data_IF_535835706830
#
_entry.id   IF_535835706830
#
_cell.length_a   1.000
_cell.length_b   1.000
_cell.length_c   1.000
_cell.angle_alpha   90.00
_cell.angle_beta   90.00
_cell.angle_gamma   90.00
#
_symmetry.space_group_name_H-M   'P 1'
#
loop_
_entity.id
_entity.type
_entity.pdbx_description
1 polymer ?
#
# COMPACT_ATOMS: atom_id res chain seq x y z
N UNK A 1 -8.97 -61.60 -13.72
CA UNK A 1 -8.80 -61.48 -12.21
C UNK A 1 -8.01 -59.52 -12.76
N UNK A 2 -7.09 -60.26 -13.80
CA UNK A 2 -6.00 -59.21 -13.82
C UNK A 2 -6.87 -57.09 -14.50
N UNK A 3 -8.31 -57.65 -14.88
CA UNK A 3 -8.62 -56.18 -15.73
C UNK A 3 -9.37 -55.61 -14.12
N UNK A 4 -9.61 -55.96 -13.19
CA UNK A 4 -10.79 -55.51 -11.91
C UNK A 4 -9.57 -54.65 -11.43
N UNK A 5 -8.04 -55.04 -11.23
CA UNK A 5 -7.15 -54.00 -10.81
C UNK A 5 -6.84 -52.64 -11.50
N UNK A 6 -6.93 -52.69 -12.62
CA UNK A 6 -6.79 -51.46 -13.23
C UNK A 6 -7.80 -50.62 -13.11
N UNK A 7 -9.14 -50.46 -12.89
CA UNK A 7 -10.34 -49.49 -12.50
C UNK A 7 -9.87 -48.74 -11.30
N UNK A 8 -9.56 -49.75 -10.07
CA UNK A 8 -8.64 -49.23 -8.80
C UNK A 8 -7.86 -47.99 -8.77
N UNK A 9 -7.09 -48.68 -9.50
CA UNK A 9 -5.96 -47.95 -10.03
C UNK A 9 -6.23 -46.32 -10.98
N UNK A 10 -7.13 -46.65 -11.95
CA UNK A 10 -7.66 -45.01 -12.17
C UNK A 10 -8.66 -44.72 -11.10
N UNK A 11 -9.41 -45.35 -10.67
CA UNK A 11 -10.42 -44.44 -9.75
C UNK A 11 -9.85 -43.75 -8.48
N UNK A 12 -8.15 -44.20 -7.91
CA UNK A 12 -7.59 -43.89 -7.03
C UNK A 12 -6.85 -42.27 -7.39
N UNK A 13 -6.42 -42.78 -8.89
CA UNK A 13 -5.53 -40.94 -9.57
C UNK A 13 -6.64 -40.39 -9.66
N UNK A 14 -8.27 -40.49 -9.97
CA UNK A 14 -9.19 -39.89 -10.25
C UNK A 14 -9.19 -38.98 -9.12
N UNK A 15 -9.21 -40.12 -7.83
CA UNK A 15 -9.47 -39.11 -6.77
C UNK A 15 -8.79 -38.10 -6.16
N UNK A 16 -7.49 -38.38 -6.34
CA UNK A 16 -5.59 -38.01 -5.87
C UNK A 16 -5.90 -36.60 -6.81
N UNK A 17 -6.11 -36.71 -8.33
CA UNK A 17 -6.40 -35.08 -8.43
C UNK A 17 -7.51 -34.31 -8.07
N UNK A 18 -8.49 -34.62 -7.99
CA UNK A 18 -10.07 -34.10 -7.54
C UNK A 18 -9.20 -33.59 -5.88
N UNK A 19 -8.65 -34.37 -4.98
CA UNK A 19 -8.10 -33.86 -3.98
C UNK A 19 -6.87 -32.45 -4.06
N UNK A 20 -6.57 -32.91 -5.03
CA UNK A 20 -5.27 -31.24 -5.64
C UNK A 20 -6.20 -30.32 -5.98
N UNK A 21 -7.20 -30.57 -6.62
CA UNK A 21 -7.65 -29.64 -7.43
C UNK A 21 -8.61 -28.62 -6.59
N UNK A 22 -9.46 -29.53 -5.33
CA UNK A 22 -10.05 -29.02 -4.41
C UNK A 22 -9.19 -27.85 -3.28
N UNK A 23 -8.14 -28.16 -2.99
CA UNK A 23 -7.44 -27.84 -1.97
C UNK A 23 -6.53 -26.15 -2.56
N UNK A 24 -6.63 -25.95 -4.23
CA UNK A 24 -5.96 -24.62 -4.46
C UNK A 24 -6.20 -23.25 -4.32
N UNK A 25 -7.24 -23.06 -3.39
CA UNK A 25 -7.52 -22.14 -3.03
C UNK A 25 -7.15 -20.73 -2.20
N UNK A 26 -5.71 -21.54 -1.42
CA UNK A 26 -5.26 -20.72 -0.77
C UNK A 26 -3.41 -20.57 -0.92
N UNK A 27 -2.64 -20.04 -1.91
CA UNK A 27 -1.94 -19.66 -2.28
C UNK A 27 -1.83 -17.82 -2.90
N UNK A 28 -2.77 -17.85 -3.62
CA UNK A 28 -2.65 -16.35 -4.22
C UNK A 28 -3.55 -15.11 -3.49
N UNK A 29 -4.08 -15.10 -2.00
CA UNK A 29 -4.16 -14.21 -1.75
C UNK A 29 -2.58 -13.27 -1.01
N UNK A 30 -1.72 -13.62 -1.52
CA UNK A 30 -0.59 -12.54 -1.07
C UNK A 30 -1.51 -10.88 -2.10
N UNK A 31 -1.37 -9.99 -0.81
CA UNK A 31 -1.37 -8.90 -1.90
C UNK A 31 -0.36 -8.14 -2.09
N UNK A 32 -0.56 -8.38 -3.78
CA UNK A 32 0.47 -7.56 -4.84
C UNK A 32 0.50 -6.24 -3.82
N UNK A 33 1.69 -5.85 -2.79
CA UNK A 33 2.17 -4.27 -2.53
C UNK A 33 2.52 -3.95 -3.74
N UNK A 34 2.38 -2.71 -4.62
CA UNK A 34 1.96 -2.12 -5.71
C UNK A 34 3.01 -0.81 -4.50
N UNK A 35 3.94 -0.82 -5.19
CA UNK A 35 4.97 0.78 -4.96
C UNK A 35 4.50 1.94 -5.30
N UNK A 36 3.80 2.64 -4.60
CA UNK A 36 3.18 3.96 -4.71
C UNK A 36 1.72 3.72 -4.60
N UNK A 37 0.96 2.82 -3.83
CA UNK A 37 -0.38 2.96 -3.51
C UNK A 37 -0.74 3.53 -1.87
N UNK A 38 0.58 3.74 -1.52
CA UNK A 38 0.64 3.79 0.15
C UNK A 38 1.30 5.22 0.40
N UNK A 39 0.48 6.40 0.31
CA UNK A 39 1.53 7.28 0.68
C UNK A 39 1.73 7.34 2.05
N UNK A 40 2.71 7.07 3.11
CA UNK A 40 2.74 7.44 4.45
C UNK A 40 3.11 9.37 4.57
N UNK A 41 2.41 9.72 5.36
CA UNK A 41 2.45 11.13 5.59
C UNK A 41 3.68 11.00 6.52
N UNK A 42 4.52 11.81 7.14
CA UNK A 42 4.72 12.31 8.51
C UNK A 42 4.00 12.93 9.47
N UNK A 43 4.36 12.25 10.89
CA UNK A 43 3.83 12.86 12.40
C UNK A 43 4.20 14.66 12.42
N UNK A 44 3.00 15.44 12.40
CA UNK A 44 2.96 16.71 12.03
C UNK A 44 2.41 17.61 13.42
N UNK A 45 1.69 16.46 14.76
CA UNK A 45 1.32 16.85 15.58
C UNK A 45 1.95 17.83 16.73
N UNK A 46 3.40 17.81 15.98
CA UNK A 46 4.49 18.45 16.98
C UNK A 46 5.09 20.11 16.20
N UNK A 47 4.86 21.31 16.49
CA UNK A 47 4.54 22.37 15.60
C UNK A 47 5.66 23.07 16.49
N UNK A 48 7.05 23.29 15.56
CA UNK A 48 8.26 23.84 15.94
C UNK A 48 8.10 24.98 15.64
N UNK A 49 7.68 25.75 14.63
CA UNK A 49 7.59 27.28 14.09
C UNK A 49 6.49 27.10 13.32
N UNK A 50 6.14 28.94 12.94
CA UNK A 50 5.04 29.39 12.36
C UNK A 50 5.59 30.20 11.16
N UNK A 51 5.48 30.73 10.02
CA UNK A 51 6.10 31.82 9.29
C UNK A 51 4.55 31.73 8.51
N UNK A 52 3.89 33.32 8.23
CA UNK A 52 2.96 33.80 7.60
C UNK A 52 3.01 34.48 6.21
N UNK A 53 3.39 33.77 5.46
CA UNK A 53 3.14 34.53 3.89
C UNK A 53 1.66 35.48 3.61
N UNK A 54 2.04 36.03 2.46
CA UNK A 54 0.52 36.66 1.73
C UNK A 54 -0.45 35.37 1.77
N UNK A 55 -0.43 34.77 1.00
CA UNK A 55 -1.39 33.82 0.92
C UNK A 55 -1.80 32.56 1.74
N UNK A 56 -0.70 31.95 1.73
CA UNK A 56 0.19 30.90 2.73
C UNK A 56 0.05 31.20 4.46
N UNK A 57 -0.19 30.66 5.66
CA UNK A 57 0.42 30.48 6.64
C UNK A 57 1.52 28.85 6.44
N UNK A 58 2.93 28.51 6.81
CA UNK A 58 3.86 27.84 6.99
C UNK A 58 3.82 26.94 8.25
N UNK A 59 3.52 25.89 8.44
CA UNK A 59 3.88 25.59 10.16
C UNK A 59 4.93 24.28 10.01
N UNK A 60 6.05 24.89 10.63
CA UNK A 60 7.37 23.15 10.45
C UNK A 60 6.82 22.66 11.58
N UNK A 61 6.69 21.48 11.00
CA UNK A 61 6.44 20.33 12.52
C UNK A 61 7.69 19.49 12.31
N UNK A 62 8.14 18.52 13.03
CA UNK A 62 9.15 17.63 13.44
C UNK A 62 9.13 16.28 12.03
N UNK A 63 8.10 16.63 11.01
CA UNK A 63 7.79 15.81 9.68
C UNK A 63 7.95 16.39 8.44
N UNK A 64 7.91 17.80 8.73
CA UNK A 64 8.06 18.70 7.45
C UNK A 64 7.54 20.03 7.32
N UNK A 65 7.02 20.37 6.78
CA UNK A 65 5.72 21.82 6.56
C UNK A 65 4.50 21.86 5.99
N UNK A 66 4.03 21.95 7.12
CA UNK A 66 2.01 22.03 6.59
C UNK A 66 2.00 23.20 5.71
N UNK A 67 0.96 23.52 4.99
CA UNK A 67 1.14 24.76 3.98
C UNK A 67 -0.67 24.66 4.02
N UNK A 68 -1.06 25.98 4.87
CA UNK A 68 -2.34 26.06 4.39
C UNK A 68 -3.00 27.73 3.89
N UNK A 69 -3.56 27.58 2.71
CA UNK A 69 -3.82 28.67 1.98
C UNK A 69 -5.56 29.42 2.68
N UNK A 70 -5.20 30.46 2.99
CA UNK A 70 -5.55 31.52 3.99
C UNK A 70 -7.12 31.65 3.33
N UNK A 71 -7.30 32.10 1.69
CA UNK A 71 -8.46 32.54 1.12
C UNK A 71 -8.95 31.63 0.46
N UNK A 72 -8.72 29.96 0.21
CA UNK A 72 -9.48 28.99 0.21
C UNK A 72 -9.75 28.44 0.87
N UNK A 73 -9.32 28.74 2.52
CA UNK A 73 -9.46 27.47 3.84
C UNK A 73 -9.46 26.28 3.40
N UNK A 74 -7.98 25.98 2.88
CA UNK A 74 -7.63 24.77 2.74
C UNK A 74 -6.44 24.67 3.26
N UNK A 75 -5.83 23.40 3.06
CA UNK A 75 -4.50 22.55 3.42
C UNK A 75 -4.07 21.88 2.24
N UNK A 76 -3.13 22.60 1.47
CA UNK A 76 -1.95 22.81 0.46
C UNK A 76 -1.54 21.27 0.89
N UNK A 77 -0.47 20.30 -0.20
CA UNK A 77 0.14 18.88 -0.09
C UNK A 77 1.08 19.66 0.92
N UNK A 78 1.56 19.05 2.18
CA UNK A 78 2.46 19.09 2.87
C UNK A 78 4.34 18.99 2.38
N UNK A 79 5.09 19.36 2.68
CA UNK A 79 6.17 19.19 2.22
C UNK A 79 6.74 18.68 3.34
N UNK A 80 6.54 16.89 2.80
CA UNK A 80 7.67 16.45 3.91
C UNK A 80 8.89 15.67 3.48
N UNK A 81 9.41 15.27 4.34
CA UNK A 81 10.85 14.56 4.31
C UNK A 81 10.41 13.06 4.70
N UNK A 82 10.38 12.40 3.68
CA UNK A 82 10.63 10.73 3.52
C UNK A 82 11.78 10.15 4.16
N UNK A 83 12.10 9.34 4.84
CA UNK A 83 13.05 9.06 5.84
C UNK A 83 13.27 7.92 4.54
N UNK A 84 14.70 7.89 3.62
CA UNK A 84 15.22 7.21 2.66
C UNK A 84 15.21 7.70 0.94
N UNK A 85 14.46 8.76 1.01
CA UNK A 85 14.27 9.85 -0.25
C UNK A 85 14.94 10.94 0.09
N UNK A 86 15.87 11.22 -1.02
CA UNK A 86 16.44 12.38 -1.37
C UNK A 86 16.00 13.42 -1.68
N UNK A 87 14.93 12.53 -2.59
CA UNK A 87 14.51 13.67 -3.72
C UNK A 87 12.93 14.00 -3.96
N UNK A 88 12.41 14.92 -3.67
CA UNK A 88 10.87 15.55 -4.15
C UNK A 88 10.27 14.91 -5.02
N UNK A 89 9.53 14.19 -4.38
CA UNK A 89 8.46 13.73 -5.35
C UNK A 89 6.64 14.34 -5.50
N UNK A 90 6.63 14.68 -6.70
CA UNK A 90 5.43 15.44 -6.83
C UNK A 90 3.92 14.53 -6.86
N UNK A 91 3.36 14.68 -5.59
CA UNK A 91 2.04 14.03 -5.71
C UNK A 91 0.85 14.02 -6.67
N UNK A 92 1.50 15.21 -7.41
CA UNK A 92 0.24 15.23 -8.12
C UNK A 92 0.21 14.37 -10.12
N UNK A 93 -0.81 13.01 -9.65
CA UNK A 93 -0.49 12.43 -10.96
C UNK A 93 -2.43 11.87 -10.56
#
# INVERSE_FOLDING_TARGET
MARQLSHRAIIAVLFLIAVITLNSDCALSQSQYEEGDWISYADFHHPNDIAIGRDVIYVATTGGVLRYHRTKNEWLDPWVIVLGRIESVDLRN
#
